data_IF_985514613526
#
_entry.id   IF_985514613526
#
_cell.length_a   1.000
_cell.length_b   1.000
_cell.length_c   1.000
_cell.angle_alpha   90.00
_cell.angle_beta   90.00
_cell.angle_gamma   90.00
#
_symmetry.space_group_name_H-M   'P 1'
#
loop_
_entity.id
_entity.type
_entity.pdbx_description
1 polymer ?
#
# COMPACT_ATOMS: atom_id res chain seq x y z
N UNK A 1 2.07 15.38 0.84
CA UNK A 1 1.30 14.93 -0.10
C UNK A 1 1.38 15.24 -1.55
N UNK A 2 1.28 13.80 -2.19
CA UNK A 2 0.93 14.80 -3.81
C UNK A 2 -0.80 14.64 -4.63
N UNK A 3 -0.68 15.16 -5.63
CA UNK A 3 -2.47 15.45 -6.39
C UNK A 3 -1.97 14.11 -7.10
N UNK A 4 -3.25 13.30 -7.68
CA UNK A 4 -3.33 12.00 -8.00
C UNK A 4 -2.63 12.26 -9.49
N UNK A 5 -2.93 13.48 -10.22
CA UNK A 5 -1.94 13.69 -11.92
C UNK A 5 -0.92 13.66 -11.77
N UNK A 6 0.12 14.31 -10.78
CA UNK A 6 1.58 13.87 -9.79
C UNK A 6 2.16 12.67 -9.95
N UNK A 7 0.67 11.93 -8.85
CA UNK A 7 1.39 10.55 -8.34
C UNK A 7 1.37 9.67 -9.83
N UNK A 8 0.25 9.20 -10.68
CA UNK A 8 0.24 8.85 -11.78
C UNK A 8 1.60 9.24 -12.58
N UNK A 9 2.13 10.67 -12.66
CA UNK A 9 2.93 10.79 -13.41
C UNK A 9 4.44 10.76 -13.01
N UNK A 10 5.05 10.61 -11.59
CA UNK A 10 5.52 9.88 -10.91
C UNK A 10 5.11 8.75 -11.44
N UNK A 11 4.29 7.53 -11.23
CA UNK A 11 3.91 5.98 -11.67
C UNK A 11 4.60 5.69 -12.86
N UNK A 12 4.28 6.49 -14.05
CA UNK A 12 4.20 6.34 -15.59
C UNK A 12 6.04 6.77 -15.46
N UNK A 13 6.49 7.47 -15.30
CA UNK A 13 8.12 7.71 -14.75
C UNK A 13 8.94 6.48 -14.24
N UNK A 14 8.31 5.94 -13.32
CA UNK A 14 9.54 4.96 -12.70
C UNK A 14 9.07 3.40 -13.22
N UNK A 15 7.82 3.31 -13.87
CA UNK A 15 7.63 2.25 -14.69
C UNK A 15 8.08 2.49 -15.74
N UNK A 16 8.02 3.42 -16.40
CA UNK A 16 8.99 3.56 -18.07
C UNK A 16 10.77 3.06 -17.94
N UNK A 17 11.40 3.97 -16.96
CA UNK A 17 12.65 3.51 -16.79
C UNK A 17 12.83 2.60 -15.96
N UNK A 18 11.99 2.31 -15.50
CA UNK A 18 11.91 0.18 -14.89
C UNK A 18 13.29 0.56 -13.56
N UNK A 19 12.51 2.03 -12.97
CA UNK A 19 13.36 1.92 -11.55
C UNK A 19 12.51 1.42 -10.02
N UNK A 20 11.34 0.47 -10.45
CA UNK A 20 10.12 0.02 -9.22
C UNK A 20 11.11 -1.36 -8.87
N UNK A 21 11.40 -1.02 -7.81
CA UNK A 21 12.27 -2.53 -6.94
C UNK A 21 11.37 -3.42 -6.33
N UNK A 22 10.31 -3.28 -5.65
CA UNK A 22 9.06 -3.56 -4.71
C UNK A 22 8.43 -2.80 -4.92
N UNK A 23 7.00 -3.87 -4.76
CA UNK A 23 5.54 -3.24 -4.29
C UNK A 23 5.06 -4.10 -3.00
N UNK A 24 4.79 -3.68 -1.84
CA UNK A 24 4.20 -4.20 -0.92
C UNK A 24 3.02 -3.79 -0.21
N UNK A 25 2.32 -3.93 0.39
CA UNK A 25 1.40 -3.94 1.56
C UNK A 25 1.99 -3.02 2.18
N UNK A 26 1.55 -1.69 2.77
CA UNK A 26 2.21 -0.64 4.00
C UNK A 26 1.30 0.17 4.45
N UNK A 27 1.62 1.27 4.85
CA UNK A 27 1.32 2.25 5.71
C UNK A 27 1.78 2.09 7.58
N UNK A 28 2.39 2.76 8.22
CA UNK A 28 2.32 3.03 9.31
C UNK A 28 1.57 1.90 10.28
N UNK A 29 0.11 1.63 10.28
CA UNK A 29 -0.15 1.44 10.85
C UNK A 29 -0.83 -0.40 10.58
N UNK A 30 -1.07 -0.53 9.14
CA UNK A 30 -0.58 -1.86 8.45
C UNK A 30 0.18 -2.19 8.61
N UNK A 31 1.45 -2.17 9.03
CA UNK A 31 2.96 -2.38 8.88
C UNK A 31 2.98 -2.78 10.72
N UNK A 32 2.69 -2.24 11.34
CA UNK A 32 2.46 -2.48 12.61
C UNK A 32 1.49 -3.82 13.18
N UNK A 33 0.34 -3.42 12.49
CA UNK A 33 -0.79 -4.93 12.62
C UNK A 33 -0.13 -5.81 11.86
N UNK A 34 0.12 -6.19 10.98
CA UNK A 34 1.38 -6.99 10.26
C UNK A 34 2.10 -7.55 10.99
N UNK A 35 3.15 -7.06 11.33
CA UNK A 35 3.83 -7.17 12.40
C UNK A 35 3.60 -8.12 13.95
N UNK A 36 2.98 -7.12 14.42
CA UNK A 36 1.97 -7.79 15.82
C UNK A 36 1.60 -9.05 15.37
N UNK A 37 0.46 -9.61 14.31
CA UNK A 37 0.06 -10.74 14.19
C UNK A 37 1.27 -12.19 13.82
N UNK A 38 2.63 -11.46 12.97
CA UNK A 38 3.34 -12.38 12.76
C UNK A 38 4.56 -12.87 13.38
N UNK A 39 4.48 -11.69 14.66
CA UNK A 39 5.65 -11.99 15.86
C UNK A 39 4.88 -12.65 17.03
N UNK A 40 3.46 -12.51 17.28
CA UNK A 40 2.47 -13.51 18.07
C UNK A 40 1.77 -14.38 17.96
N UNK A 41 1.89 -14.67 16.41
CA UNK A 41 0.69 -15.85 15.43
C UNK A 41 -0.39 -15.69 16.25
N UNK A 42 -0.90 -14.63 16.90
CA UNK A 42 -2.38 -13.87 17.12
C UNK A 42 -3.15 -12.97 15.96
N UNK A 43 -4.06 -13.22 15.89
CA UNK A 43 -5.02 -11.80 15.47
C UNK A 43 -4.84 -10.32 15.87
N UNK A 44 -4.82 -10.10 14.53
CA UNK A 44 -5.11 -8.16 14.18
C UNK A 44 -6.00 -7.73 13.64
N UNK A 45 -6.69 -6.91 14.24
CA UNK A 45 -7.85 -6.31 13.15
C UNK A 45 -7.57 -4.73 12.82
N UNK A 46 -7.31 -4.56 11.30
CA UNK A 46 -6.99 -3.40 10.57
C UNK A 46 -8.68 -2.89 10.31
N UNK A 47 -8.28 -1.56 10.80
CA UNK A 47 -9.47 -0.79 10.26
C UNK A 47 -9.05 0.43 9.11
N UNK A 48 -9.99 0.59 8.18
CA UNK A 48 -9.52 1.29 6.97
C UNK A 48 -10.47 1.22 5.75
N UNK A 49 -9.62 1.38 4.64
CA UNK A 49 -10.84 1.54 3.08
C UNK A 49 -10.03 0.50 2.46
N UNK A 50 -10.83 -0.33 1.48
CA UNK A 50 -10.25 -1.09 0.40
C UNK A 50 -11.04 -1.01 -0.58
N UNK A 51 -10.68 -1.33 -1.67
CA UNK A 51 -11.56 -1.15 -3.36
C UNK A 51 -12.43 -2.22 -3.00
N UNK A 52 -13.54 -1.61 -3.06
CA UNK A 52 -15.23 -2.74 -3.25
C UNK A 52 -15.06 -3.72 -4.68
N UNK A 53 -14.18 -3.28 -5.75
CA UNK A 53 -13.94 -4.17 -6.60
C UNK A 53 -12.65 -4.20 -6.73
N UNK A 54 -12.45 -5.55 -6.70
CA UNK A 54 -10.68 -6.06 -6.25
C UNK A 54 -10.40 -6.99 -8.17
N UNK A 55 -9.42 -6.50 -8.72
CA UNK A 55 -8.87 -6.75 -10.12
C UNK A 55 -7.42 -7.64 -10.07
N UNK A 56 -7.46 -8.95 -10.23
CA UNK A 56 -6.06 -9.39 -10.35
C UNK A 56 -4.80 -8.52 -10.88
N UNK A 57 -3.88 -8.46 -10.01
CA UNK A 57 -2.67 -7.83 -10.24
C UNK A 57 -3.09 -6.39 -9.66
N UNK A 58 -3.78 -6.11 -9.40
CA UNK A 58 -4.55 -4.49 -8.80
C UNK A 58 -3.49 -4.75 -7.90
N UNK A 59 -3.12 -3.42 -6.77
CA UNK A 59 -2.36 -2.56 -5.76
C UNK A 59 -3.41 -3.45 -4.64
N UNK A 60 -4.89 -3.42 -4.82
CA UNK A 60 -5.49 -3.96 -4.18
C UNK A 60 -5.82 -5.22 -3.50
N UNK A 61 -4.96 -6.04 -4.85
CA UNK A 61 -5.34 -7.77 -4.94
C UNK A 61 -3.66 -7.91 -3.82
N UNK A 62 -2.64 -6.86 -4.34
CA UNK A 62 -1.60 -7.38 -4.05
C UNK A 62 -1.48 -7.26 -2.40
N UNK A 63 -2.04 -5.84 -1.81
CA UNK A 63 -2.61 -5.40 -0.55
C UNK A 63 -3.01 -6.71 0.45
N UNK A 64 -3.95 -7.25 0.08
CA UNK A 64 -4.41 -8.52 0.30
C UNK A 64 -3.33 -9.74 0.83
N UNK A 65 -2.58 -10.05 -0.99
CA UNK A 65 -2.01 -11.31 -0.54
C UNK A 65 -0.74 -11.18 -0.08
N UNK A 66 -0.15 -9.36 0.54
CA UNK A 66 0.99 -9.29 1.25
C UNK A 66 1.05 -9.16 2.71
N UNK A 67 -0.20 -9.14 2.94
CA UNK A 67 -0.65 -8.97 4.61
C UNK A 67 -0.95 -10.30 5.11
N UNK A 68 -0.60 -10.11 6.18
CA UNK A 68 -0.45 -11.51 7.24
C UNK A 68 -1.61 -12.20 7.26
N UNK A 69 -1.96 -13.41 7.24
CA UNK A 69 -2.88 -14.06 7.05
C UNK A 69 -3.57 -14.26 8.44
N UNK A 70 -3.24 -13.44 9.54
CA UNK A 70 -3.72 -13.03 10.93
C UNK A 70 -4.09 -12.18 11.03
N UNK A 71 -3.84 -10.89 10.12
CA UNK A 71 -4.04 -9.79 10.06
C UNK A 71 -5.84 -9.72 9.48
N UNK A 72 -6.81 -9.61 10.27
CA UNK A 72 -8.37 -9.59 9.97
C UNK A 72 -8.67 -8.65 9.24
N UNK A 73 -8.85 -8.22 7.53
CA UNK A 73 -9.13 -7.24 6.85
C UNK A 73 -10.71 -7.69 6.77
N UNK A 74 -11.44 -7.82 7.07
CA UNK A 74 -12.47 -8.02 6.91
C UNK A 74 -13.85 -6.53 7.29
N UNK A 75 -13.43 -5.97 8.30
CA UNK A 75 -13.47 -4.62 8.85
C UNK A 75 -13.41 -3.87 7.92
N UNK A 76 -12.68 -3.26 6.71
CA UNK A 76 -12.37 -2.57 5.69
C UNK A 76 -13.42 -2.23 5.24
N UNK A 77 -13.56 -1.04 5.36
CA UNK A 77 -15.00 0.01 4.37
C UNK A 77 -14.33 -0.56 3.03
N UNK A 78 -15.19 -0.77 2.32
CA UNK A 78 -15.69 -0.38 0.97
C UNK A 78 -15.59 0.85 -0.08
N UNK A 79 -15.09 1.26 -0.77
CA UNK A 79 -15.03 2.57 -1.54
C UNK A 79 -14.89 2.23 -2.95
N UNK A 80 -15.40 3.21 -3.51
CA UNK A 80 -15.51 3.49 -5.10
C UNK A 80 -14.18 4.04 -5.74
N UNK A 81 -13.33 3.83 -5.16
CA UNK A 81 -11.75 4.31 -5.66
C UNK A 81 -10.54 3.39 -5.12
N UNK A 82 -9.49 3.78 -5.99
CA UNK A 82 -8.26 3.23 -5.62
C UNK A 82 -7.99 3.11 -4.47
N UNK A 83 -7.19 2.65 -3.83
CA UNK A 83 -6.58 2.57 -2.29
C UNK A 83 -5.49 3.40 -2.33
N UNK A 84 -4.89 4.36 -1.31
CA UNK A 84 -3.86 4.84 -1.40
C UNK A 84 -2.37 4.46 -1.55
N UNK A 85 -2.29 5.20 -2.21
CA UNK A 85 -0.59 4.69 -2.45
C UNK A 85 0.55 5.73 -1.80
N UNK A 86 1.87 5.00 -1.64
CA UNK A 86 3.29 5.72 -1.29
C UNK A 86 4.47 5.26 -1.97
N UNK A 87 4.98 6.27 -2.47
CA UNK A 87 6.06 6.02 -3.00
C UNK A 87 7.07 6.01 -1.98
N UNK A 88 7.94 5.31 -1.92
CA UNK A 88 9.12 5.26 -1.08
C UNK A 88 10.65 5.67 -1.69
N UNK A 89 11.00 6.62 -1.86
CA UNK A 89 12.02 7.20 -3.20
C UNK A 89 13.19 7.17 -2.33
N UNK A 90 14.51 6.29 -2.74
CA UNK A 90 15.63 6.26 -1.97
C UNK A 90 16.45 7.08 -2.81
N UNK A 91 16.98 8.15 -1.97
CA UNK A 91 18.11 8.44 -3.04
C UNK A 91 19.81 7.99 -2.84
N UNK A 92 20.13 8.73 -3.41
CA UNK A 92 22.00 7.96 -3.49
C UNK A 92 22.69 8.44 -2.24
N UNK A 93 22.25 8.94 -0.87
CA UNK A 93 22.72 9.36 0.23
C UNK A 93 22.21 8.29 1.07
N UNK A 94 20.84 7.11 0.75
CA UNK A 94 20.19 6.64 1.71
C UNK A 94 18.75 7.40 2.17
N UNK A 95 19.24 8.22 2.14
CA UNK A 95 17.82 8.91 2.60
C UNK A 95 16.09 8.73 2.04
N UNK A 96 15.44 8.77 2.79
CA UNK A 96 13.78 7.61 2.09
C UNK A 96 12.93 8.88 2.24
N UNK A 97 12.42 9.60 0.95
CA UNK A 97 11.31 10.48 0.96
C UNK A 97 10.02 9.77 0.68
N UNK A 98 8.67 9.81 0.98
CA UNK A 98 7.34 9.33 1.01
C UNK A 98 6.65 10.45 0.38
N UNK A 99 6.57 10.28 -0.86
CA UNK A 99 5.29 10.57 -1.91
C UNK A 99 3.97 10.09 -2.03
N UNK A 100 3.00 10.86 -0.67
CA UNK A 100 1.67 9.93 -0.68
C UNK A 100 0.42 10.57 -1.23
N UNK A 101 0.21 9.53 -2.50
CA UNK A 101 -1.12 9.76 -3.01
C UNK A 101 -2.29 9.04 -2.21
N UNK A 102 -3.47 9.58 -1.87
CA UNK A 102 -4.16 9.19 -0.49
C UNK A 102 -5.26 8.13 -1.47
N UNK A 103 -5.93 8.36 -2.61
CA UNK A 103 -6.95 8.18 -2.97
C UNK A 103 -8.18 8.78 -3.21
N UNK A 104 -9.32 7.85 -3.59
CA UNK A 104 -10.37 8.14 -3.59
C UNK A 104 -11.55 7.91 -2.29
#
# INVERSE_FOLDING_TARGET
MIADDVAEALYQELVRENLITHQFAGGTIGNTMHNYSVLADDRSVLLGVMCSNIEIGSYAYRYLCNTSSRTDLNYLQGVNGPIGRCFTLIGESGERTFAISLGI
#
